data_IF_093525706456
#
_entry.id   IF_093525706456
#
_cell.length_a   1.000
_cell.length_b   1.000
_cell.length_c   1.000
_cell.angle_alpha   90.00
_cell.angle_beta   90.00
_cell.angle_gamma   90.00
#
_symmetry.space_group_name_H-M   'P 1'
#
loop_
_entity.id
_entity.type
_entity.pdbx_description
1 polymer ?
#
# COMPACT_ATOMS: atom_id res chain seq x y z
N UNK A 1 29.09 -60.50 28.85
CA UNK A 1 27.17 -59.62 27.78
C UNK A 1 27.98 -59.02 26.79
N UNK A 2 28.15 -59.07 25.43
CA UNK A 2 28.77 -57.73 24.33
C UNK A 2 27.36 -57.27 24.47
N UNK A 3 27.52 -55.96 24.93
CA UNK A 3 26.85 -54.27 24.56
C UNK A 3 27.36 -54.41 22.61
N UNK A 4 25.84 -54.44 21.98
CA UNK A 4 26.39 -53.97 20.27
C UNK A 4 26.81 -52.61 20.08
N UNK A 5 27.66 -52.48 18.82
CA UNK A 5 28.54 -51.16 18.69
C UNK A 5 27.77 -49.87 18.50
N UNK A 6 26.26 -50.20 18.10
CA UNK A 6 25.30 -49.31 17.73
C UNK A 6 24.73 -48.11 19.17
N UNK A 7 24.56 -48.84 20.57
CA UNK A 7 23.84 -48.67 21.61
C UNK A 7 24.32 -47.37 22.02
N UNK A 8 26.01 -47.20 22.05
CA UNK A 8 26.49 -45.88 22.33
C UNK A 8 26.13 -44.34 21.44
N UNK A 9 26.22 -44.83 20.30
CA UNK A 9 26.23 -43.53 19.22
C UNK A 9 24.52 -43.41 19.27
N UNK A 10 23.85 -44.19 19.00
CA UNK A 10 22.39 -44.30 19.05
C UNK A 10 22.01 -43.30 20.42
N UNK A 11 22.35 -44.07 22.23
CA UNK A 11 22.28 -42.84 23.02
C UNK A 11 23.13 -41.75 22.96
N UNK A 12 24.12 -41.11 22.02
CA UNK A 12 24.17 -39.87 21.87
C UNK A 12 23.33 -38.95 21.04
N UNK A 13 22.99 -39.74 19.73
CA UNK A 13 22.00 -39.16 19.15
C UNK A 13 20.35 -38.96 20.06
N UNK A 14 19.92 -39.70 20.17
CA UNK A 14 18.97 -39.33 21.22
C UNK A 14 19.33 -38.39 22.32
N UNK A 15 20.16 -38.31 23.01
CA UNK A 15 20.53 -37.68 23.94
C UNK A 15 20.79 -36.03 23.65
N UNK A 16 21.18 -35.73 22.27
CA UNK A 16 20.94 -34.27 21.20
C UNK A 16 19.97 -33.69 21.24
N UNK A 17 19.22 -35.03 20.59
CA UNK A 17 17.62 -34.67 20.44
C UNK A 17 16.89 -33.67 21.51
N UNK A 18 16.77 -34.97 22.73
CA UNK A 18 16.22 -34.33 23.68
C UNK A 18 17.23 -33.05 24.38
N UNK A 19 18.14 -32.24 24.26
CA UNK A 19 18.86 -31.56 24.83
C UNK A 19 18.40 -29.89 23.41
N UNK A 20 18.66 -30.93 22.38
CA UNK A 20 17.68 -29.22 21.56
C UNK A 20 16.32 -29.10 21.88
N UNK A 21 15.78 -30.13 21.72
CA UNK A 21 14.21 -29.90 22.49
C UNK A 21 13.55 -29.09 23.35
N UNK A 22 14.83 -29.62 24.75
CA UNK A 22 14.52 -28.84 25.75
C UNK A 22 15.40 -27.25 25.68
N UNK A 23 16.43 -27.02 24.91
CA UNK A 23 16.61 -26.06 24.73
C UNK A 23 15.66 -25.13 23.92
N UNK A 24 15.13 -25.51 23.23
CA UNK A 24 13.83 -24.62 22.23
C UNK A 24 13.05 -24.53 23.28
N UNK A 25 12.23 -25.34 23.99
CA UNK A 25 11.41 -25.49 25.17
C UNK A 25 11.81 -24.29 26.40
N UNK A 26 12.93 -24.10 26.50
CA UNK A 26 13.83 -22.95 27.77
C UNK A 26 13.60 -21.68 27.08
N UNK A 27 14.06 -21.56 25.79
CA UNK A 27 14.06 -20.25 25.32
C UNK A 27 13.01 -19.87 25.22
N UNK A 28 12.06 -20.70 24.24
CA UNK A 28 10.08 -20.56 24.42
C UNK A 28 9.72 -19.77 25.47
N UNK A 29 10.04 -20.80 26.54
CA UNK A 29 9.45 -20.35 28.47
C UNK A 29 9.60 -18.95 28.17
N UNK A 30 11.19 -18.90 28.52
CA UNK A 30 11.79 -17.62 28.78
C UNK A 30 11.14 -16.28 27.84
N UNK A 31 11.20 -16.67 26.50
CA UNK A 31 10.56 -15.91 25.61
C UNK A 31 8.94 -15.28 25.80
N UNK A 32 8.65 -16.31 26.58
CA UNK A 32 7.19 -16.30 26.73
C UNK A 32 6.98 -15.45 28.37
N UNK A 33 7.87 -15.54 28.85
CA UNK A 33 8.49 -14.82 30.18
C UNK A 33 8.58 -13.17 29.87
N UNK A 34 9.07 -13.05 28.90
CA UNK A 34 8.94 -11.28 28.90
C UNK A 34 8.39 -10.82 27.42
N UNK A 35 7.14 -11.39 27.78
CA UNK A 35 6.24 -10.44 26.96
C UNK A 35 5.68 -9.05 27.58
N UNK A 36 6.74 -8.55 28.52
CA UNK A 36 6.70 -7.15 28.69
C UNK A 36 7.25 -6.72 27.32
N UNK A 37 6.07 -5.58 26.70
CA UNK A 37 6.33 -4.56 25.58
C UNK A 37 7.63 -4.10 26.19
N UNK A 38 8.57 -4.35 25.25
CA UNK A 38 9.13 -3.10 24.85
C UNK A 38 8.53 -1.66 24.29
N UNK A 39 7.75 -1.23 25.37
CA UNK A 39 6.83 0.07 24.88
C UNK A 39 8.11 1.21 24.85
N UNK A 40 9.27 1.39 24.29
CA UNK A 40 9.35 2.81 24.62
C UNK A 40 8.89 3.99 24.45
N UNK A 41 8.73 4.82 25.66
CA UNK A 41 7.98 5.28 25.68
C UNK A 41 8.54 6.91 24.80
N UNK A 42 9.74 7.06 23.85
CA UNK A 42 9.85 7.60 22.69
C UNK A 42 10.03 7.40 21.13
N UNK A 43 8.89 5.83 21.22
CA UNK A 43 8.82 5.97 19.84
C UNK A 43 7.07 6.17 20.11
N UNK A 44 6.88 7.26 19.47
CA UNK A 44 5.66 7.93 18.76
C UNK A 44 5.00 7.32 17.68
N UNK A 45 4.09 6.29 17.88
CA UNK A 45 3.56 5.93 16.96
C UNK A 45 2.34 6.82 16.45
N UNK A 46 3.16 7.32 15.27
CA UNK A 46 2.96 8.19 14.26
C UNK A 46 1.97 7.33 13.41
N UNK A 47 0.72 8.12 13.98
CA UNK A 47 -0.91 7.36 12.32
C UNK A 47 -0.38 7.53 11.21
N UNK A 48 -0.70 6.60 10.41
CA UNK A 48 -0.82 7.05 9.12
C UNK A 48 -1.05 8.39 8.49
N UNK A 49 -2.47 9.42 9.01
CA UNK A 49 -1.92 10.56 8.37
C UNK A 49 -1.39 11.72 9.62
N UNK A 50 -0.20 10.90 9.91
CA UNK A 50 0.64 12.05 10.63
C UNK A 50 1.98 12.16 9.71
N UNK A 51 2.10 11.11 9.19
CA UNK A 51 3.51 10.59 8.24
C UNK A 51 3.24 12.06 6.90
N UNK A 52 1.95 12.01 6.37
CA UNK A 52 2.09 12.98 5.24
C UNK A 52 2.12 14.39 5.87
N UNK A 53 2.43 14.79 6.82
CA UNK A 53 2.39 16.44 7.90
C UNK A 53 3.81 16.82 7.27
N UNK A 54 4.97 15.92 7.64
CA UNK A 54 6.32 16.29 7.48
C UNK A 54 6.87 16.37 6.46
N UNK A 55 6.32 15.52 5.04
CA UNK A 55 6.34 15.64 3.69
C UNK A 55 6.54 17.32 3.21
N UNK A 56 5.27 18.04 3.63
CA UNK A 56 4.70 19.09 3.47
C UNK A 56 6.07 20.58 3.20
N UNK A 57 6.30 20.41 4.79
CA UNK A 57 7.07 21.36 5.45
C UNK A 57 8.28 21.62 4.46
N UNK A 58 8.88 20.41 3.90
CA UNK A 58 10.31 20.58 3.21
C UNK A 58 10.15 20.72 1.96
N UNK A 59 9.47 21.04 1.38
CA UNK A 59 8.96 21.49 -0.41
C UNK A 59 8.79 23.20 -0.24
N UNK A 60 8.88 24.04 0.60
CA UNK A 60 8.34 25.60 0.34
C UNK A 60 9.94 26.52 0.49
N UNK A 61 10.86 25.77 0.22
CA UNK A 61 12.36 26.41 -0.17
C UNK A 61 12.73 26.12 -0.90
N UNK A 62 13.37 27.00 -2.14
CA UNK A 62 13.97 26.76 -3.53
C UNK A 62 12.42 26.65 -4.62
N UNK A 63 12.27 28.22 -5.18
CA UNK A 63 12.31 28.80 -6.62
C UNK A 63 11.72 30.13 -6.02
N UNK A 64 12.36 31.19 -5.65
CA UNK A 64 12.46 32.40 -6.18
C UNK A 64 12.94 32.72 -7.61
N UNK A 65 12.46 33.29 -8.46
CA UNK A 65 12.83 33.81 -9.63
C UNK A 65 12.14 34.54 -10.39
N UNK A 66 12.48 35.79 -10.29
CA UNK A 66 11.70 37.25 -10.38
C UNK A 66 12.14 37.40 -11.97
N UNK A 67 11.23 38.24 -12.38
CA UNK A 67 10.91 39.25 -13.86
C UNK A 67 10.16 38.59 -14.57
N UNK A 68 9.43 39.34 -15.83
CA UNK A 68 9.21 40.77 -15.45
C UNK A 68 7.99 41.26 -16.12
N UNK A 69 7.81 42.43 -16.25
CA UNK A 69 6.70 43.23 -16.57
C UNK A 69 6.41 43.03 -18.16
N UNK A 70 4.99 43.19 -18.24
CA UNK A 70 4.58 44.14 -19.32
C UNK A 70 3.04 44.24 -19.40
N UNK A 71 2.72 44.97 -18.61
CA UNK A 71 1.06 45.69 -18.93
C UNK A 71 0.35 45.69 -20.43
N UNK A 72 -0.55 45.32 -20.75
CA UNK A 72 -1.26 45.68 -21.56
C UNK A 72 -2.90 45.79 -21.31
N UNK A 73 -3.25 47.06 -21.42
CA UNK A 73 -4.50 47.70 -20.91
C UNK A 73 -5.50 47.19 -21.97
N UNK A 74 -7.17 47.35 -21.52
CA UNK A 74 -8.46 47.87 -22.24
C UNK A 74 -8.97 46.75 -23.27
N UNK A 75 -10.31 46.66 -22.27
CA UNK A 75 -11.53 46.23 -23.37
C UNK A 75 -12.98 46.27 -22.20
N UNK A 76 -13.25 47.31 -21.67
CA UNK A 76 -14.67 47.23 -20.83
C UNK A 76 -15.74 47.31 -22.03
N UNK A 77 -16.45 46.08 -21.76
CA UNK A 77 -17.99 46.03 -22.30
C UNK A 77 -18.92 45.36 -21.14
N UNK A 78 -19.32 46.28 -20.52
CA UNK A 78 -20.74 45.54 -19.56
C UNK A 78 -22.03 45.90 -20.95
N UNK A 79 -23.16 45.26 -20.73
CA UNK A 79 -24.52 46.18 -20.92
C UNK A 79 -25.38 45.08 -20.18
N UNK A 80 -25.38 45.30 -18.61
CA UNK A 80 -26.85 46.02 -18.91
C UNK A 80 -27.83 44.84 -18.56
N UNK A 81 -28.99 44.47 -17.19
CA UNK A 81 -29.75 44.55 -17.02
C UNK A 81 -30.10 42.99 -17.62
N UNK A 82 -30.14 42.05 -16.17
CA UNK A 82 -31.34 40.67 -16.06
C UNK A 82 -31.48 41.02 -14.93
N UNK A 83 -33.03 40.58 -14.92
CA UNK A 83 -33.87 41.45 -13.83
C UNK A 83 -33.63 39.91 -12.62
N UNK A 84 -33.82 40.52 -11.31
CA UNK A 84 -34.08 39.54 -9.88
C UNK A 84 -34.88 38.60 -10.11
N UNK A 85 -35.03 37.05 -10.10
CA UNK A 85 -35.55 36.53 -9.95
C UNK A 85 -35.65 35.71 -8.33
N UNK A 86 -36.39 36.37 -7.62
CA UNK A 86 -36.64 35.20 -6.33
C UNK A 86 -36.87 33.46 -6.36
N UNK A 87 -36.03 33.20 -6.31
CA UNK A 87 -36.09 31.47 -5.98
C UNK A 87 -35.75 31.02 -5.02
N UNK A 88 -36.60 30.90 -3.38
CA UNK A 88 -36.14 30.16 -2.39
C UNK A 88 -37.07 29.17 -1.96
N UNK A 89 -35.82 28.38 -2.27
CA UNK A 89 -36.20 26.83 -1.66
C UNK A 89 -34.65 26.21 -1.85
N UNK A 90 -34.63 25.90 -0.90
CA UNK A 90 -33.79 24.38 -0.28
C UNK A 90 -32.83 24.06 -1.17
N UNK A 91 -32.00 24.39 -1.96
CA UNK A 91 -30.69 23.72 -2.22
C UNK A 91 -29.52 23.52 -1.01
N UNK A 92 -29.29 22.21 -0.44
CA UNK A 92 -27.97 22.36 0.79
C UNK A 92 -27.42 21.87 -0.48
N UNK A 93 -26.25 23.20 -0.16
CA UNK A 93 -25.50 23.29 -1.07
C UNK A 93 -24.46 22.16 -0.53
N UNK A 94 -24.08 21.27 -0.64
CA UNK A 94 -22.39 20.49 -0.60
C UNK A 94 -21.29 21.31 -0.51
N UNK A 95 -21.19 22.21 0.21
CA UNK A 95 -19.93 22.90 0.19
C UNK A 95 -18.56 22.59 -0.15
N UNK A 96 -18.75 22.01 -1.46
CA UNK A 96 -17.30 21.85 -2.29
C UNK A 96 -16.28 23.12 -1.66
N UNK A 97 -15.52 22.47 -0.69
CA UNK A 97 -14.54 23.51 0.02
C UNK A 97 -13.39 23.40 -1.59
N UNK A 98 -13.27 24.57 -2.29
CA UNK A 98 -12.82 24.54 -3.21
C UNK A 98 -10.81 23.71 -3.11
N UNK A 99 -10.55 22.42 -3.37
CA UNK A 99 -9.66 21.95 -3.04
C UNK A 99 -8.27 22.58 -4.12
N UNK A 100 -7.76 23.41 -4.03
CA UNK A 100 -6.47 24.54 -4.90
C UNK A 100 -5.46 23.01 -5.07
N UNK A 101 -5.67 22.23 -6.23
CA UNK A 101 -4.66 21.31 -6.75
C UNK A 101 -3.69 21.82 -7.07
N UNK A 102 -2.44 21.06 -7.02
CA UNK A 102 -1.19 21.77 -8.14
C UNK A 102 -1.53 21.03 -9.38
N UNK A 103 -0.45 22.22 -10.06
CA UNK A 103 -1.05 21.82 -12.13
C UNK A 103 -0.30 20.64 -12.29
N UNK A 104 0.39 19.87 -11.75
CA UNK A 104 1.01 18.77 -11.72
C UNK A 104 1.48 18.06 -10.12
N UNK A 105 1.50 16.72 -10.25
CA UNK A 105 1.72 15.68 -9.13
C UNK A 105 2.34 14.40 -9.34
N UNK A 106 3.30 14.12 -9.51
CA UNK A 106 3.86 12.67 -9.02
C UNK A 106 4.45 11.93 -8.15
N UNK A 107 3.59 11.36 -7.88
CA UNK A 107 3.87 10.13 -7.13
C UNK A 107 5.02 9.26 -7.57
N UNK A 108 6.18 8.81 -6.54
CA UNK A 108 7.11 8.04 -6.44
C UNK A 108 6.99 6.70 -6.05
N UNK A 109 6.04 5.91 -6.84
CA UNK A 109 5.05 4.74 -6.60
C UNK A 109 6.85 3.59 -7.21
N UNK A 110 7.21 3.13 -6.62
CA UNK A 110 7.99 1.81 -7.36
C UNK A 110 7.49 0.94 -8.20
N UNK A 111 8.21 0.59 -9.13
CA UNK A 111 7.49 0.25 -10.68
C UNK A 111 8.46 -1.22 -10.68
N UNK A 112 7.64 -2.02 -10.91
CA UNK A 112 7.64 -3.49 -11.82
C UNK A 112 6.81 -4.20 -12.53
N UNK A 113 7.48 -4.88 -13.66
CA UNK A 113 6.47 -5.67 -14.67
C UNK A 113 5.82 -6.77 -14.08
N UNK A 114 4.82 -6.72 -14.87
CA UNK A 114 3.78 -8.17 -14.64
C UNK A 114 4.59 -9.77 -14.88
N UNK A 115 5.61 -9.16 -16.21
CA UNK A 115 6.63 -10.17 -16.15
C UNK A 115 8.28 -9.95 -16.00
N UNK A 116 8.23 -10.07 -14.64
CA UNK A 116 9.45 -9.05 -13.99
C UNK A 116 10.68 -9.54 -14.56
N UNK A 117 11.03 -11.28 -15.29
CA UNK A 117 11.88 -11.93 -15.61
C UNK A 117 12.06 -11.32 -17.53
N UNK A 118 10.97 -11.01 -17.74
CA UNK A 118 10.80 -10.26 -19.39
C UNK A 118 10.28 -12.21 -19.95
N UNK A 119 9.34 -12.94 -19.26
CA UNK A 119 9.08 -13.91 -19.74
C UNK A 119 7.54 -13.79 -19.89
N UNK A 120 7.06 -14.00 -21.00
CA UNK A 120 5.20 -13.55 -20.61
C UNK A 120 4.68 -14.80 -21.15
N UNK A 121 5.22 -15.96 -20.91
CA UNK A 121 4.00 -17.58 -20.72
C UNK A 121 3.61 -16.95 -19.52
N UNK A 122 2.61 -17.98 -19.23
CA UNK A 122 1.85 -18.11 -18.05
C UNK A 122 2.48 -18.01 -17.10
N UNK A 123 2.46 -18.11 -15.62
CA UNK A 123 1.27 -16.93 -15.22
C UNK A 123 1.47 -15.39 -15.55
N UNK A 124 2.62 -14.80 -16.45
CA UNK A 124 2.53 -13.60 -16.42
C UNK A 124 1.73 -12.64 -16.90
N UNK A 125 1.48 -13.51 -18.25
CA UNK A 125 0.17 -12.72 -18.73
C UNK A 125 -0.97 -12.01 -18.14
N UNK A 126 -1.53 -12.38 -16.95
CA UNK A 126 -2.57 -12.25 -16.50
C UNK A 126 -1.83 -11.72 -15.28
N UNK A 127 -0.80 -11.70 -14.38
CA UNK A 127 -0.43 -10.64 -13.52
C UNK A 127 -0.36 -9.32 -13.31
N UNK A 128 -1.14 -8.22 -13.73
CA UNK A 128 -1.37 -7.12 -14.18
C UNK A 128 -1.97 -6.69 -12.84
N UNK A 129 -2.73 -7.13 -12.10
CA UNK A 129 -3.37 -6.48 -10.79
C UNK A 129 -2.32 -6.76 -9.78
N UNK A 130 -1.67 -8.28 -9.70
CA UNK A 130 -1.16 -8.66 -8.61
C UNK A 130 0.40 -7.60 -8.78
N UNK A 131 0.85 -7.16 -10.07
CA UNK A 131 1.97 -6.15 -10.22
C UNK A 131 1.28 -4.58 -9.76
N UNK A 132 0.53 -4.58 -10.30
CA UNK A 132 -0.45 -3.07 -9.12
C UNK A 132 -1.18 -2.85 -7.83
N UNK A 133 -1.17 -3.96 -7.13
CA UNK A 133 -0.97 -4.73 -5.57
C UNK A 133 0.35 -4.75 -5.04
N UNK A 134 0.95 -4.97 -5.57
CA UNK A 134 2.61 -5.53 -5.27
C UNK A 134 3.31 -3.58 -5.49
N UNK A 135 3.19 -2.94 -6.19
CA UNK A 135 3.60 -1.04 -6.52
C UNK A 135 3.17 -0.35 -5.18
N UNK A 136 1.22 -0.52 -4.84
CA UNK A 136 0.75 -0.33 -3.83
C UNK A 136 1.50 -0.77 -2.46
N UNK A 137 1.60 -1.84 -2.04
CA UNK A 137 2.73 -2.47 -0.80
C UNK A 137 3.48 -1.93 -0.87
N UNK A 138 4.45 -1.67 -1.77
CA UNK A 138 5.86 -0.97 -2.00
C UNK A 138 6.24 0.39 -1.78
N UNK A 139 4.96 1.13 -2.42
CA UNK A 139 4.88 2.37 -2.12
C UNK A 139 4.11 2.84 -0.32
N UNK A 140 3.18 2.52 0.11
CA UNK A 140 3.43 2.68 1.24
C UNK A 140 3.91 1.90 2.47
N UNK A 141 4.97 0.75 1.87
CA UNK A 141 5.81 0.44 3.39
C UNK A 141 7.14 0.96 2.48
N UNK A 142 7.63 1.84 1.69
CA UNK A 142 8.91 2.80 1.41
C UNK A 142 9.60 1.35 1.14
N UNK A 143 9.88 0.40 0.04
CA UNK A 143 10.95 -0.70 -0.24
C UNK A 143 10.74 -0.45 -1.57
N UNK A 144 12.08 -0.49 -2.68
CA UNK A 144 12.06 -1.05 -3.69
C UNK A 144 12.02 -2.07 -4.21
N UNK A 145 11.75 -2.49 -5.54
CA UNK A 145 11.24 -3.77 -5.99
C UNK A 145 12.15 -4.44 -7.17
N UNK A 146 12.72 -4.94 -6.90
CA UNK A 146 13.80 -5.88 -7.73
C UNK A 146 13.10 -7.14 -8.44
N UNK A 147 13.55 -7.21 -10.21
CA UNK A 147 12.97 -8.16 -10.49
C UNK A 147 12.34 -9.30 -10.05
N UNK A 148 14.05 -10.31 -9.14
CA UNK A 148 13.74 -11.72 -8.46
C UNK A 148 12.35 -11.57 -7.34
N UNK A 149 12.33 -10.37 -6.85
CA UNK A 149 11.80 -9.90 -5.60
C UNK A 149 10.55 -10.03 -5.94
N UNK A 150 9.88 -9.59 -7.36
CA UNK A 150 8.64 -9.24 -7.19
C UNK A 150 8.27 -10.26 -7.98
N UNK A 151 8.90 -11.29 -8.80
CA UNK A 151 8.61 -12.72 -9.25
C UNK A 151 7.93 -13.05 -7.63
N UNK A 152 8.90 -13.33 -7.43
CA UNK A 152 8.95 -14.59 -5.46
C UNK A 152 7.29 -13.82 -4.92
N UNK A 153 7.02 -12.31 -5.20
CA UNK A 153 5.70 -11.79 -4.17
C UNK A 153 4.47 -12.20 -5.35
N UNK A 154 4.98 -11.34 -6.71
CA UNK A 154 3.50 -12.17 -7.61
C UNK A 154 3.10 -13.41 -7.49
N UNK A 155 3.71 -14.45 -7.69
CA UNK A 155 3.65 -16.02 -7.46
C UNK A 155 2.69 -15.79 -6.15
N UNK A 156 2.97 -15.46 -5.63
CA UNK A 156 2.19 -15.62 -4.25
C UNK A 156 0.51 -15.45 -4.19
N UNK A 157 0.41 -14.44 -4.77
CA UNK A 157 -0.71 -14.07 -5.06
C UNK A 157 -1.49 -14.64 -6.22
N UNK A 158 -0.85 -15.28 -7.00
CA UNK A 158 -1.33 -16.28 -8.24
C UNK A 158 -1.69 -17.44 -7.41
N UNK A 159 -0.96 -17.83 -6.66
CA UNK A 159 -0.93 -19.25 -5.92
C UNK A 159 -2.46 -19.40 -5.27
N UNK A 160 -2.46 -17.91 -4.64
CA UNK A 160 -3.75 -17.77 -3.73
C UNK A 160 -5.01 -17.76 -4.75
N UNK A 161 -4.98 -16.98 -5.97
CA UNK A 161 -5.90 -17.42 -6.76
C UNK A 161 -6.34 -18.12 -7.62
N UNK A 162 -5.37 -19.60 -7.61
CA UNK A 162 -4.99 -21.06 -8.15
C UNK A 162 -6.50 -22.01 -7.21
N UNK A 163 -5.28 -21.53 -5.82
CA UNK A 163 -6.13 -22.16 -4.58
C UNK A 163 -7.71 -22.07 -4.75
N UNK A 164 -8.21 -20.81 -5.23
CA UNK A 164 -9.61 -20.13 -5.51
C UNK A 164 -10.59 -20.20 -6.64
N UNK A 165 -9.60 -21.32 -7.33
CA UNK A 165 -9.80 -21.22 -8.88
C UNK A 165 -10.78 -20.35 -9.70
N UNK A 166 -10.05 -19.49 -9.76
CA UNK A 166 -10.73 -18.05 -10.39
C UNK A 166 -10.23 -17.98 -11.76
N UNK A 167 -8.61 -18.84 -11.59
CA UNK A 167 -8.74 -19.02 -13.16
C UNK A 167 -7.39 -17.18 -13.23
N UNK A 168 -6.56 -17.22 -14.29
CA UNK A 168 -6.22 -15.50 -14.48
C UNK A 168 -7.17 -14.61 -15.13
N UNK A 169 -6.59 -13.05 -14.89
CA UNK A 169 -7.69 -12.11 -15.49
C UNK A 169 -8.52 -12.20 -14.55
N UNK A 170 -8.88 -11.65 -13.17
CA UNK A 170 -9.67 -10.78 -12.22
C UNK A 170 -10.42 -10.34 -12.31
N UNK A 171 -11.70 -9.73 -11.82
CA UNK A 171 -12.64 -9.40 -11.79
C UNK A 171 -12.33 -7.89 -10.42
N UNK A 172 -12.65 -6.92 -10.13
CA UNK A 172 -12.34 -5.78 -9.54
C UNK A 172 -12.79 -6.36 -7.85
N UNK A 173 -13.74 -6.85 -8.05
CA UNK A 173 -13.93 -7.49 -6.43
C UNK A 173 -13.04 -8.71 -5.81
N UNK A 174 -12.58 -9.36 -7.05
CA UNK A 174 -11.39 -10.33 -6.15
C UNK A 174 -9.91 -9.45 -6.50
N UNK A 175 -9.75 -8.87 -6.46
CA UNK A 175 -8.67 -7.82 -6.74
C UNK A 175 -8.74 -7.47 -4.99
N UNK A 176 -9.69 -7.15 -4.97
CA UNK A 176 -9.70 -6.48 -3.69
C UNK A 176 -9.69 -7.57 -2.56
N UNK A 177 -10.11 -8.64 -2.84
CA UNK A 177 -9.78 -9.82 -1.88
C UNK A 177 -8.20 -10.49 -2.54
N UNK A 178 -7.51 -10.60 -3.33
CA UNK A 178 -5.87 -10.36 -3.37
C UNK A 178 -5.27 -9.28 -2.62
N UNK A 179 -5.53 -8.30 -2.79
CA UNK A 179 -4.85 -7.26 -1.98
C UNK A 179 -5.11 -7.04 -0.88
N UNK A 180 -6.75 -7.67 -0.13
CA UNK A 180 -6.68 -7.63 1.55
C UNK A 180 -5.39 -8.78 1.69
N UNK A 181 -5.38 -10.32 1.01
CA UNK A 181 -4.79 -11.46 1.90
C UNK A 181 -3.66 -10.73 1.24
N UNK A 182 -2.79 -10.13 0.03
CA UNK A 182 -1.26 -9.46 0.30
C UNK A 182 -1.07 -8.75 1.52
N UNK A 183 -1.74 -7.67 1.84
CA UNK A 183 -1.53 -6.74 2.33
C UNK A 183 -1.60 -6.93 3.56
N UNK A 184 -2.48 -7.19 3.80
CA UNK A 184 -2.97 -7.34 5.59
C UNK A 184 -3.20 -8.92 6.07
N UNK A 185 -3.11 -9.85 5.38
CA UNK A 185 -3.06 -11.50 5.44
C UNK A 185 -4.62 -12.00 5.87
N UNK A 186 -4.83 -13.04 6.18
CA UNK A 186 -5.77 -13.70 6.29
C UNK A 186 -6.89 -13.57 7.46
N UNK A 187 -6.52 -12.12 8.20
CA UNK A 187 -7.13 -11.92 9.11
C UNK A 187 -8.79 -11.75 9.18
N UNK A 188 -9.27 -11.54 10.04
CA UNK A 188 -10.65 -11.49 10.36
C UNK A 188 -10.81 -9.94 10.16
N UNK A 189 -10.37 -9.18 9.51
CA UNK A 189 -10.61 -7.67 9.18
C UNK A 189 -11.49 -7.11 8.07
N UNK A 190 -12.48 -6.62 8.45
CA UNK A 190 -13.76 -6.30 7.46
C UNK A 190 -12.58 -5.19 6.26
N UNK A 191 -12.98 -5.00 4.81
CA UNK A 191 -11.92 -4.80 3.78
C UNK A 191 -12.05 -3.53 4.57
N UNK A 192 -13.50 -2.71 4.73
CA UNK A 192 -13.90 -1.37 4.93
C UNK A 192 -12.91 -0.78 6.04
N UNK A 193 -12.62 -1.48 6.70
CA UNK A 193 -11.57 -1.17 7.65
C UNK A 193 -10.27 -1.24 7.45
N UNK A 194 -9.68 -1.66 6.86
CA UNK A 194 -8.51 -1.75 5.71
C UNK A 194 -8.46 -0.75 4.85
N UNK A 195 -9.31 0.20 4.45
CA UNK A 195 -8.71 1.33 3.68
C UNK A 195 -9.34 0.58 2.12
N UNK A 196 -9.38 -0.13 2.05
CA UNK A 196 -9.39 -0.41 0.53
C UNK A 196 -10.70 -0.19 0.17
N UNK A 197 -11.06 0.94 -0.87
CA UNK A 197 -12.44 1.18 -1.33
C UNK A 197 -12.36 0.55 -2.88
N UNK A 198 -13.43 -0.20 -3.12
CA UNK A 198 -13.41 0.23 -4.84
C UNK A 198 -14.20 1.61 -4.65
N UNK A 199 -13.67 2.36 -5.95
CA UNK A 199 -14.59 3.93 -6.39
C UNK A 199 -15.18 3.39 -7.87
N UNK A 200 -16.80 3.19 -7.96
CA UNK A 200 -16.91 2.76 -9.32
C UNK A 200 -16.84 4.08 -9.94
N UNK A 201 -16.81 4.43 -11.22
CA UNK A 201 -16.97 5.56 -12.37
C UNK A 201 -15.88 6.76 -11.92
N UNK A 202 -14.84 6.40 -11.35
CA UNK A 202 -14.04 8.20 -10.53
C UNK A 202 -14.07 9.10 -11.83
N UNK A 203 -14.38 9.98 -11.44
CA UNK A 203 -14.19 11.21 -11.82
C UNK A 203 -12.69 11.75 -11.89
N UNK A 204 -12.32 12.63 -13.06
CA UNK A 204 -10.74 12.83 -12.97
C UNK A 204 -10.52 13.39 -11.60
N UNK A 205 -11.47 14.69 -11.08
CA UNK A 205 -10.97 15.31 -9.92
C UNK A 205 -10.84 14.42 -9.10
N UNK A 206 -11.40 13.39 -8.76
CA UNK A 206 -11.59 12.59 -7.96
C UNK A 206 -10.14 11.89 -7.85
N UNK A 207 -9.50 11.16 -9.21
CA UNK A 207 -8.38 10.91 -9.31
C UNK A 207 -7.41 11.48 -8.81
N UNK A 208 -7.07 12.95 -9.42
CA UNK A 208 -6.45 14.17 -8.88
C UNK A 208 -6.19 14.55 -7.49
N UNK A 209 -7.54 14.25 -6.93
CA UNK A 209 -7.68 14.58 -5.49
C UNK A 209 -6.71 13.49 -4.49
N UNK A 210 -7.06 12.01 -5.13
CA UNK A 210 -6.67 10.82 -4.55
C UNK A 210 -4.84 11.15 -5.07
N UNK A 211 -3.90 11.35 -6.07
CA UNK A 211 -3.03 11.33 -6.18
C UNK A 211 -2.16 12.67 -5.62
N UNK A 212 -3.21 14.14 -5.56
CA UNK A 212 -2.43 14.87 -4.35
C UNK A 212 -2.45 14.40 -3.72
N UNK A 213 -3.34 13.91 -2.44
CA UNK A 213 -3.11 13.41 -1.33
C UNK A 213 -2.22 12.48 -0.41
N UNK A 214 -1.38 11.81 -1.94
CA UNK A 214 -0.30 10.53 -1.73
C UNK A 214 -0.78 9.25 -1.77
N UNK A 215 -2.46 9.35 -2.10
CA UNK A 215 -2.84 7.58 -2.70
C UNK A 215 -2.87 7.43 -4.17
N UNK A 216 -1.93 6.55 -4.44
CA UNK A 216 -1.23 5.81 -5.92
C UNK A 216 -2.98 5.25 -6.32
#
# INVERSE_FOLDING_TARGET
MYMKPYTFFNSICIGGCVFFLCATFFVWNRAGASGGTLYDPKVTTVSFAEVNREKLEMGNDVLEIQNGESEERLGEFVPSSIKEVVVESDIVEDVQEDVVLPPSFNLAVPFTSQAPEKNWDQPWQDACEEAAILMLDAYYKGYGLSPLFAKDELLKMVVFEEEKNWGGSIEIEKVREVAAFYLFGNGKWKMDEMGLTILENPTIEQIKIFVAQGHP
#
